data_IF_992164502631
#
_entry.id   IF_992164502631
#
_cell.length_a   1.000
_cell.length_b   1.000
_cell.length_c   1.000
_cell.angle_alpha   90.00
_cell.angle_beta   90.00
_cell.angle_gamma   90.00
#
_symmetry.space_group_name_H-M   'P 1'
#
loop_
_entity.id
_entity.type
_entity.pdbx_description
1 polymer ?
#
# COMPACT_ATOMS: atom_id res chain seq x y z
N UNK A 1 7.14 15.57 -2.11
CA UNK A 1 5.70 15.17 -2.66
C UNK A 1 4.60 16.36 -2.00
N UNK A 2 4.80 16.41 -0.86
CA UNK A 2 3.96 17.46 0.13
C UNK A 2 3.92 18.39 -0.40
N UNK A 3 5.10 19.67 -1.15
CA UNK A 3 4.97 20.82 -1.51
C UNK A 3 4.46 20.79 -2.96
N UNK A 4 4.59 19.52 -3.61
CA UNK A 4 4.00 19.83 -5.22
C UNK A 4 2.14 19.52 -4.43
N UNK A 5 1.87 18.84 -3.68
CA UNK A 5 0.23 18.90 -3.45
C UNK A 5 -0.45 20.48 -3.00
N UNK A 6 0.54 20.91 -1.99
CA UNK A 6 0.45 22.45 -2.09
C UNK A 6 0.15 23.15 -3.03
N UNK A 7 1.20 22.85 -3.91
CA UNK A 7 0.98 24.21 -4.55
C UNK A 7 -0.23 23.64 -5.92
N UNK A 8 -1.09 22.16 -5.91
CA UNK A 8 -2.31 21.86 -6.52
C UNK A 8 -3.10 22.38 -5.63
N UNK A 9 -2.98 22.97 -4.05
CA UNK A 9 -3.95 23.91 -3.35
C UNK A 9 -4.44 23.04 -2.45
N UNK A 10 -3.76 21.74 -2.56
CA UNK A 10 -4.32 20.62 -0.66
C UNK A 10 -3.89 21.25 0.05
N UNK A 11 -4.99 21.43 0.97
CA UNK A 11 -4.57 21.61 2.41
C UNK A 11 -5.09 20.94 3.17
N UNK A 12 -5.69 21.43 4.84
CA UNK A 12 -5.85 20.59 5.61
C UNK A 12 -7.66 20.22 5.63
N UNK A 13 -7.68 18.58 5.58
CA UNK A 13 -9.18 18.57 5.36
C UNK A 13 -9.47 18.53 3.75
N UNK A 14 -8.51 18.74 2.99
CA UNK A 14 -8.72 17.96 1.38
C UNK A 14 -8.86 16.89 1.39
N UNK A 15 -9.66 16.26 0.64
CA UNK A 15 -9.23 14.89 -0.10
C UNK A 15 -8.22 14.59 -0.88
N UNK A 16 -7.42 13.46 -0.74
CA UNK A 16 -6.39 13.11 -2.04
C UNK A 16 -6.71 11.48 -2.39
N UNK A 17 -6.75 11.35 -3.94
CA UNK A 17 -7.18 9.63 -4.08
C UNK A 17 -5.85 9.29 -4.51
N UNK A 18 -5.37 8.27 -4.21
CA UNK A 18 -4.09 7.51 -4.30
C UNK A 18 -4.49 6.38 -5.37
N UNK A 19 -4.30 6.14 -6.22
CA UNK A 19 -4.74 5.28 -7.45
C UNK A 19 -3.56 5.00 -8.00
N UNK A 20 -2.26 3.90 -6.81
CA UNK A 20 -0.92 4.13 -7.52
C UNK A 20 -0.97 2.38 -7.78
N UNK A 21 0.48 1.57 -8.28
CA UNK A 21 1.10 0.83 -8.03
C UNK A 21 2.16 1.15 -6.58
N UNK A 22 2.46 -0.78 -6.50
CA UNK A 22 2.91 -1.15 -4.75
C UNK A 22 4.57 -0.22 -5.20
N UNK A 23 4.29 1.11 -5.26
CA UNK A 23 5.89 1.87 -5.41
C UNK A 23 6.08 2.53 -4.77
N UNK A 24 7.34 3.47 -3.97
CA UNK A 24 7.60 4.22 -2.91
C UNK A 24 7.06 5.47 -2.78
N UNK A 25 6.60 5.82 -4.44
CA UNK A 25 5.71 7.38 -4.25
C UNK A 25 4.27 7.26 -4.09
N UNK A 26 4.08 6.02 -3.83
CA UNK A 26 2.44 5.88 -2.97
C UNK A 26 2.68 6.06 -1.83
N UNK A 27 3.59 5.89 -1.26
CA UNK A 27 3.86 5.62 0.26
C UNK A 27 4.12 6.98 0.74
N UNK A 28 4.72 7.79 -0.14
CA UNK A 28 5.36 9.11 -0.21
C UNK A 28 4.07 9.96 -0.42
N UNK A 29 2.95 9.75 -1.28
CA UNK A 29 2.15 10.35 -1.20
C UNK A 29 1.34 10.46 0.07
N UNK A 30 0.45 9.21 0.24
CA UNK A 30 0.33 8.47 2.23
C UNK A 30 0.62 9.85 3.27
N UNK A 31 2.14 9.72 3.66
CA UNK A 31 2.80 10.18 4.25
C UNK A 31 2.66 11.84 3.95
N UNK A 32 2.62 12.47 2.81
CA UNK A 32 2.72 13.90 2.02
C UNK A 32 1.25 14.20 2.61
N UNK A 33 0.44 13.45 2.74
CA UNK A 33 -1.00 13.48 2.95
C UNK A 33 -1.34 13.99 4.59
N UNK A 34 -0.53 12.82 5.09
CA UNK A 34 -0.52 13.29 6.77
C UNK A 34 0.26 14.54 7.05
N UNK A 35 0.98 14.80 6.59
CA UNK A 35 2.40 15.54 6.65
C UNK A 35 1.27 17.13 6.54
N UNK A 36 0.35 17.32 6.06
CA UNK A 36 -0.41 18.39 5.40
C UNK A 36 -1.50 18.60 5.85
N UNK A 37 -2.08 17.67 6.80
CA UNK A 37 -3.24 17.21 7.06
C UNK A 37 -4.59 17.06 6.45
N UNK A 38 -4.02 16.65 5.02
CA UNK A 38 -5.11 16.35 4.20
C UNK A 38 -5.40 14.71 4.01
N UNK A 39 -6.96 14.51 3.64
CA UNK A 39 -7.21 13.18 3.89
C UNK A 39 -6.91 11.86 2.87
N UNK A 40 -5.96 10.91 2.82
CA UNK A 40 -5.83 10.58 1.61
C UNK A 40 -6.83 8.88 1.67
N UNK A 41 -7.29 8.73 0.38
CA UNK A 41 -8.05 7.37 -0.53
C UNK A 41 -7.13 6.45 -1.32
N UNK A 42 -6.78 5.94 -0.75
CA UNK A 42 -6.10 4.80 -1.12
C UNK A 42 -6.73 3.96 -1.63
N UNK A 43 -7.20 3.55 -3.29
CA UNK A 43 -7.65 3.09 -4.49
C UNK A 43 -6.44 1.67 -4.57
N UNK A 44 -7.09 0.28 -4.31
CA UNK A 44 -6.57 -0.44 -5.15
C UNK A 44 -6.19 -0.50 -6.64
N UNK A 45 -4.88 -1.08 -6.53
CA UNK A 45 -4.22 -0.62 -8.27
C UNK A 45 -4.87 -1.77 -9.71
N UNK A 46 -5.58 -2.70 -8.85
CA UNK A 46 -6.60 -3.88 -9.66
C UNK A 46 -7.89 -3.49 -10.12
N UNK A 47 -8.71 -2.13 -9.40
CA UNK A 47 -9.80 -1.75 -9.69
C UNK A 47 -9.96 -1.54 -11.24
N UNK A 48 -10.87 -1.68 -11.63
CA UNK A 48 -11.22 -1.38 -13.58
C UNK A 48 -12.04 0.07 -13.15
N UNK A 49 -12.06 1.01 -14.28
CA UNK A 49 -12.63 2.37 -14.12
C UNK A 49 -13.87 2.42 -13.78
N UNK A 50 -14.71 1.70 -13.88
CA UNK A 50 -15.93 1.90 -12.95
C UNK A 50 -16.24 1.90 -11.40
N UNK A 51 -15.06 0.87 -10.85
CA UNK A 51 -15.07 1.04 -9.69
C UNK A 51 -14.13 1.92 -9.33
N UNK A 52 -13.32 2.45 -9.80
CA UNK A 52 -12.42 3.73 -9.61
C UNK A 52 -13.13 5.13 -9.53
N UNK A 53 -14.01 4.67 -10.32
CA UNK A 53 -15.07 6.31 -11.11
C UNK A 53 -16.14 6.27 -9.71
N UNK A 54 -16.86 5.25 -8.68
CA UNK A 54 -17.54 5.55 -8.13
C UNK A 54 -16.68 5.70 -6.86
N UNK A 55 -15.49 5.40 -6.70
CA UNK A 55 -14.79 6.23 -5.28
C UNK A 55 -14.35 7.39 -5.34
N UNK A 56 -14.35 7.93 -6.77
CA UNK A 56 -14.14 9.26 -7.03
C UNK A 56 -15.44 10.31 -6.72
N UNK A 57 -16.40 9.56 -7.28
CA UNK A 57 -17.67 10.93 -6.63
C UNK A 57 -17.95 10.50 -5.01
N UNK A 58 -17.46 9.61 -4.53
CA UNK A 58 -17.88 9.60 -3.39
C UNK A 58 -17.01 10.40 -2.57
N UNK A 59 -15.68 10.28 -2.96
CA UNK A 59 -14.22 10.62 -2.24
C UNK A 59 -14.32 12.60 -2.69
N UNK A 60 -14.82 12.65 -3.60
CA UNK A 60 -14.64 13.71 -3.94
C UNK A 60 -13.28 14.31 -3.92
N UNK A 61 -12.36 13.76 -4.73
CA UNK A 61 -10.71 14.15 -3.82
C UNK A 61 -9.96 15.41 -4.92
N UNK A 62 -9.84 16.04 -4.43
CA UNK A 62 -9.25 17.43 -5.01
C UNK A 62 -8.28 17.24 -5.88
N UNK A 63 -7.60 16.78 -5.21
CA UNK A 63 -5.94 15.72 -6.45
C UNK A 63 -6.13 14.17 -6.36
N UNK A 64 -5.83 14.10 -7.86
CA UNK A 64 -5.46 12.28 -7.39
C UNK A 64 -3.99 12.18 -7.76
N UNK A 65 -3.50 10.77 -7.39
CA UNK A 65 -2.26 10.82 -7.54
C UNK A 65 -2.11 9.49 -8.29
N UNK A 66 -1.35 9.07 -8.80
CA UNK A 66 -1.32 7.72 -9.86
C UNK A 66 -0.05 8.23 -10.86
N UNK A 67 0.08 6.98 -11.52
CA UNK A 67 1.45 6.71 -12.69
C UNK A 67 1.02 6.49 -13.78
N UNK A 68 2.16 6.02 -14.82
CA UNK A 68 1.78 6.07 -15.92
C UNK A 68 1.76 4.18 -16.20
N UNK A 69 1.87 3.56 -15.53
CA UNK A 69 1.50 2.14 -15.85
C UNK A 69 2.26 1.34 -14.30
N UNK A 70 1.65 0.00 -13.21
CA UNK A 70 2.04 -0.59 -12.87
C UNK A 70 2.58 -2.25 -13.49
N UNK A 71 3.09 -3.00 -12.72
CA UNK A 71 3.55 -4.19 -13.45
C UNK A 71 3.07 -5.49 -12.64
N UNK A 72 2.32 -6.08 -12.77
CA UNK A 72 1.35 -7.23 -12.58
C UNK A 72 1.65 -8.76 -12.82
N UNK A 73 2.22 -9.82 -12.58
CA UNK A 73 2.45 -11.46 -13.20
C UNK A 73 3.18 -10.83 -14.56
N UNK A 74 4.34 -10.29 -14.30
CA UNK A 74 4.86 -9.57 -15.47
C UNK A 74 4.57 -9.20 -16.62
N UNK A 75 2.94 -8.32 -16.73
CA UNK A 75 2.57 -7.99 -17.50
C UNK A 75 2.16 -6.43 -16.78
N UNK A 76 2.84 -5.38 -17.88
CA UNK A 76 2.19 -3.87 -17.48
C UNK A 76 1.22 -3.45 -17.65
N UNK A 77 0.50 -3.13 -17.04
CA UNK A 77 -0.70 -2.14 -17.04
C UNK A 77 -0.58 -0.47 -16.69
N UNK A 78 -1.52 -0.44 -18.06
CA UNK A 78 -1.47 1.40 -18.03
C UNK A 78 -2.67 1.73 -17.24
N UNK A 79 -2.11 2.33 -16.16
CA UNK A 79 -2.73 3.26 -15.11
C UNK A 79 -3.50 4.50 -15.80
N UNK A 80 -2.70 5.64 -16.73
CA UNK A 80 -3.19 6.70 -17.10
C UNK A 80 -4.57 6.18 -17.93
N UNK A 81 -4.99 5.53 -18.89
CA UNK A 81 -6.07 5.09 -19.30
C UNK A 81 -7.65 4.75 -18.67
N UNK A 82 -6.92 3.92 -18.02
CA UNK A 82 -7.76 3.19 -16.85
C UNK A 82 -8.89 4.56 -15.55
N UNK A 83 -8.11 5.67 -15.55
CA UNK A 83 -7.79 6.61 -14.47
C UNK A 83 -8.80 7.67 -15.26
N UNK A 84 -8.31 8.20 -16.44
CA UNK A 84 -9.11 9.10 -17.42
C UNK A 84 -10.40 8.78 -17.96
N UNK A 85 -10.58 7.52 -17.93
CA UNK A 85 -12.34 6.20 -18.03
C UNK A 85 -12.85 6.56 -17.36
N UNK A 86 -12.27 6.44 -15.85
CA UNK A 86 -12.85 6.91 -14.27
C UNK A 86 -13.13 8.05 -14.17
N UNK A 87 -12.19 9.12 -14.24
CA UNK A 87 -12.74 10.38 -13.98
C UNK A 87 -13.69 11.01 -15.73
N UNK A 88 -14.14 10.05 -16.66
CA UNK A 88 -15.17 10.89 -17.94
C UNK A 88 -16.30 10.08 -17.12
N UNK A 89 -16.62 8.81 -16.46
CA UNK A 89 -17.81 8.20 -15.86
C UNK A 89 -18.21 8.71 -14.42
N UNK A 90 -17.30 9.24 -14.03
CA UNK A 90 -17.50 9.97 -12.57
C UNK A 90 -18.06 11.21 -13.11
N UNK A 91 -19.08 11.61 -12.13
CA UNK A 91 -19.85 13.07 -11.71
C UNK A 91 -19.25 13.91 -11.45
N UNK A 92 -17.84 13.79 -10.46
CA UNK A 92 -17.19 14.49 -9.82
C UNK A 92 -15.78 14.61 -10.59
N UNK A 93 -15.26 15.79 -10.61
CA UNK A 93 -14.10 15.91 -11.51
C UNK A 93 -12.90 16.88 -10.68
N UNK A 94 -12.24 16.02 -10.11
CA UNK A 94 -10.58 16.74 -9.50
C UNK A 94 -10.15 17.71 -10.25
N UNK A 95 -9.32 18.57 -9.19
CA UNK A 95 -8.82 19.74 -9.82
C UNK A 95 -7.98 19.42 -10.27
N UNK A 96 -6.71 18.59 -10.00
CA UNK A 96 -5.84 18.47 -10.50
C UNK A 96 -5.26 16.77 -10.24
N UNK A 97 -4.19 16.30 -11.66
CA UNK A 97 -4.04 14.60 -11.31
C UNK A 97 -2.63 14.98 -12.02
N UNK A 98 -1.50 14.16 -10.47
CA UNK A 98 -0.37 14.00 -10.48
C UNK A 98 0.20 12.83 -10.44
N UNK A 99 0.87 12.54 -11.74
CA UNK A 99 1.10 11.22 -12.45
C UNK A 99 2.71 10.90 -12.47
N UNK A 100 2.77 9.84 -11.67
CA UNK A 100 4.57 9.65 -11.60
C UNK A 100 4.68 8.72 -12.94
N UNK A 101 5.78 9.26 -13.83
CA UNK A 101 6.52 8.81 -14.94
C UNK A 101 6.78 7.41 -14.78
N UNK A 102 7.02 6.72 -15.28
CA UNK A 102 7.75 5.17 -14.90
C UNK A 102 8.34 5.13 -16.32
N UNK A 103 7.84 5.36 -17.18
CA UNK A 103 8.20 5.12 -18.23
C UNK A 103 8.28 3.41 -19.19
N UNK A 104 6.98 3.07 -18.18
CA UNK A 104 6.50 1.91 -18.73
C UNK A 104 5.37 1.77 -19.67
N UNK A 105 4.53 2.85 -19.97
CA UNK A 105 3.22 3.28 -20.90
C UNK A 105 3.36 4.47 -21.30
N UNK A 106 2.85 5.02 -22.48
CA UNK A 106 2.76 6.18 -22.88
C UNK A 106 1.87 7.03 -21.83
N UNK A 107 2.18 8.28 -21.60
CA UNK A 107 1.05 9.36 -20.88
C UNK A 107 0.93 10.24 -21.89
N UNK A 108 -0.76 10.54 -22.20
CA UNK A 108 -1.30 11.74 -22.48
C UNK A 108 -1.68 12.17 -21.39
N UNK A 109 -0.98 13.31 -21.73
CA UNK A 109 -1.82 14.28 -20.52
C UNK A 109 -2.53 15.58 -21.03
N UNK A 110 -3.72 15.79 -20.11
CA UNK A 110 -4.39 16.54 -20.25
C UNK A 110 -4.67 17.86 -19.68
N UNK A 111 -4.15 19.03 -20.60
CA UNK A 111 -3.98 20.26 -20.20
C UNK A 111 -4.30 20.87 -19.42
N UNK A 112 -3.92 21.41 -18.29
CA UNK A 112 -4.68 22.32 -17.09
C UNK A 112 -5.03 20.88 -16.09
N UNK A 113 -4.82 19.91 -16.22
CA UNK A 113 -5.75 19.39 -15.28
C UNK A 113 -4.13 17.85 -14.88
N UNK A 114 -3.18 17.57 -15.71
CA UNK A 114 -2.49 16.38 -15.23
C UNK A 114 -0.65 17.16 -15.32
N UNK A 115 -0.57 17.00 -14.26
CA UNK A 115 1.07 17.30 -13.63
C UNK A 115 2.08 15.91 -13.75
N UNK A 116 3.74 16.24 -14.10
CA UNK A 116 4.02 15.17 -13.77
C UNK A 116 5.03 15.67 -12.55
N UNK A 117 4.95 14.27 -11.63
CA UNK A 117 5.13 14.67 -10.73
C UNK A 117 7.03 14.65 -10.45
N UNK A 118 7.94 14.05 -11.44
CA UNK A 118 8.92 14.63 -11.65
C UNK A 118 9.49 16.52 -11.55
N UNK A 119 8.23 16.83 -12.42
CA UNK A 119 8.72 18.42 -12.57
C UNK A 119 8.41 18.95 -11.32
N UNK A 120 7.07 18.94 -11.03
CA UNK A 120 6.82 19.55 -9.39
C UNK A 120 7.92 18.97 -8.32
N UNK A 121 8.70 17.82 -8.37
CA UNK A 121 9.46 17.87 -7.38
C UNK A 121 10.31 18.20 -7.48
N UNK A 122 11.25 18.26 -8.61
CA UNK A 122 12.34 18.84 -9.06
C UNK A 122 12.56 21.00 -8.34
N UNK A 123 10.77 21.29 -9.01
CA UNK A 123 11.11 22.83 -8.65
C UNK A 123 10.53 22.54 -7.18
N UNK A 124 10.58 21.99 -6.27
CA UNK A 124 10.53 21.53 -4.99
C UNK A 124 11.22 20.70 -4.51
N UNK A 125 12.81 21.14 -4.60
CA UNK A 125 13.87 19.97 -4.27
C UNK A 125 14.19 20.37 -2.73
N UNK A 126 14.15 21.91 -2.89
CA UNK A 126 14.56 22.77 -1.43
C UNK A 126 13.53 22.71 -0.48
N UNK A 127 12.13 22.76 -1.16
CA UNK A 127 11.00 22.97 -0.02
C UNK A 127 11.04 22.20 1.45
N UNK A 128 11.09 23.31 2.46
CA UNK A 128 10.54 23.06 3.96
C UNK A 128 8.65 23.04 4.02
N UNK A 129 8.05 22.02 4.05
CA UNK A 129 6.74 21.62 3.98
C UNK A 129 6.84 21.39 5.69
N UNK A 130 6.03 22.48 6.46
CA UNK A 130 6.07 22.33 8.19
C UNK A 130 5.04 20.98 8.33
N UNK A 131 5.04 20.32 9.30
CA UNK A 131 3.61 19.34 9.53
C UNK A 131 2.60 20.28 10.35
N UNK A 132 1.23 19.78 9.87
CA UNK A 132 0.42 20.56 9.95
C UNK A 132 0.02 20.07 11.50
N UNK A 133 -0.37 20.56 12.67
CA UNK A 133 -0.75 19.73 13.79
C UNK A 133 -2.57 19.45 13.67
N UNK A 134 -2.88 18.32 14.01
CA UNK A 134 -4.34 18.00 13.81
C UNK A 134 -4.63 17.88 15.02
N UNK A 135 -6.03 18.00 15.74
CA UNK A 135 -6.38 16.97 16.58
C UNK A 135 -6.45 15.30 16.65
N UNK A 136 -6.58 14.97 17.34
CA UNK A 136 -6.34 13.35 17.89
C UNK A 136 -8.00 12.52 16.54
N UNK A 137 -8.92 13.38 16.80
CA UNK A 137 -10.02 12.83 16.56
C UNK A 137 -10.31 13.43 15.00
N UNK A 138 -9.14 14.11 13.97
CA UNK A 138 -9.41 14.21 12.66
C UNK A 138 -8.92 13.18 11.48
N UNK A 139 -9.59 13.38 11.28
CA UNK A 139 -9.90 12.03 9.92
C UNK A 139 -8.23 11.96 9.08
N UNK A 140 -7.48 10.91 9.17
CA UNK A 140 -6.42 10.79 8.69
C UNK A 140 -6.78 10.23 7.16
N UNK A 141 -7.54 8.89 6.91
CA UNK A 141 -7.78 8.55 5.87
C UNK A 141 -9.21 7.84 5.91
N UNK A 142 -9.53 7.56 4.62
CA UNK A 142 -10.94 6.93 4.46
C UNK A 142 -10.29 5.56 3.40
N UNK A 143 -11.00 4.43 3.58
CA UNK A 143 -10.56 3.17 2.55
C UNK A 143 -11.71 2.55 2.24
N UNK A 144 -12.31 2.12 1.33
CA UNK A 144 -13.57 1.31 0.65
C UNK A 144 -13.70 -0.06 0.84
N UNK A 145 -14.63 -0.31 1.78
CA UNK A 145 -14.54 -1.79 1.46
C UNK A 145 -15.77 -2.04 0.64
N UNK A 146 -16.25 -3.50 0.45
CA UNK A 146 -17.21 -4.04 -0.92
C UNK A 146 -18.19 -3.86 -0.35
N UNK A 147 -18.52 -3.48 0.33
CA UNK A 147 -19.91 -3.47 0.94
C UNK A 147 -21.37 -4.24 0.94
N UNK A 148 -21.80 -4.44 1.78
CA UNK A 148 -23.03 -5.59 1.69
C UNK A 148 -24.25 -5.43 0.85
N UNK A 149 -24.69 -3.89 0.79
CA UNK A 149 -25.36 -3.22 -0.66
C UNK A 149 -25.14 -3.23 -1.61
N UNK A 150 -23.63 -3.66 -1.81
CA UNK A 150 -22.94 -3.83 -3.52
C UNK A 150 -22.38 -2.15 -4.04
N UNK A 151 -22.65 -1.04 -2.85
CA UNK A 151 -22.20 0.21 -2.90
C UNK A 151 -20.81 -0.03 -2.07
N UNK A 152 -19.47 0.81 -2.39
CA UNK A 152 -18.06 0.59 -1.68
C UNK A 152 -18.59 1.60 -0.39
N UNK A 153 -18.51 1.14 0.61
CA UNK A 153 -18.71 1.96 2.05
C UNK A 153 -16.93 2.42 2.28
N UNK A 154 -16.72 4.02 2.58
CA UNK A 154 -15.73 4.40 2.83
C UNK A 154 -15.52 4.66 4.71
N UNK A 155 -14.48 3.97 5.27
CA UNK A 155 -14.31 3.29 6.52
C UNK A 155 -13.47 5.09 6.55
N UNK A 156 -13.40 5.71 7.73
CA UNK A 156 -12.42 6.39 7.97
C UNK A 156 -11.77 6.20 9.30
N UNK A 157 -10.63 6.82 9.13
CA UNK A 157 -9.99 6.39 10.39
C UNK A 157 -9.25 7.62 11.20
N UNK A 158 -9.49 7.87 12.42
CA UNK A 158 -8.55 9.30 13.05
C UNK A 158 -7.06 8.70 13.09
N UNK A 159 -6.94 10.15 13.33
CA UNK A 159 -5.42 10.56 13.40
C UNK A 159 -4.39 9.72 14.83
N UNK A 160 -5.46 9.85 16.08
CA UNK A 160 -4.71 9.49 17.18
C UNK A 160 -5.10 8.20 17.31
N UNK A 161 -6.57 7.66 17.49
CA UNK A 161 -6.98 6.18 17.84
C UNK A 161 -5.66 5.67 17.03
N UNK A 162 -5.98 5.59 15.77
CA UNK A 162 -5.33 4.91 15.12
C UNK A 162 -3.78 4.76 14.97
N UNK A 163 -3.10 5.83 15.34
CA UNK A 163 -2.00 5.94 15.91
C UNK A 163 -1.39 5.17 16.88
N UNK A 164 -2.01 5.20 18.20
CA UNK A 164 -2.19 4.63 19.04
C UNK A 164 -2.46 3.22 19.32
N UNK A 165 -3.54 2.70 18.61
CA UNK A 165 -3.59 1.01 18.21
C UNK A 165 -2.45 0.39 17.41
N UNK A 166 -1.71 1.40 16.24
CA UNK A 166 -0.65 0.91 15.15
C UNK A 166 0.42 0.66 16.44
N UNK A 167 0.46 1.30 17.13
CA UNK A 167 1.96 1.26 18.23
C UNK A 167 2.03 0.48 19.31
N UNK A 168 0.86 0.39 19.43
CA UNK A 168 0.43 -0.65 20.41
C UNK A 168 0.35 -2.26 20.10
N UNK A 169 -0.24 -2.22 18.86
CA UNK A 169 0.10 -3.77 18.22
C UNK A 169 1.39 -3.91 17.50
N UNK A 170 2.23 -2.93 17.42
CA UNK A 170 3.57 -3.32 16.46
C UNK A 170 4.31 -3.85 17.99
N UNK A 171 3.80 -3.34 19.34
CA UNK A 171 4.67 -3.67 20.93
C UNK A 171 4.69 -5.23 20.90
N UNK A 172 3.16 -4.85 21.13
CA UNK A 172 2.38 -6.18 22.01
C UNK A 172 1.69 -7.39 21.09
N UNK A 173 1.89 -7.05 19.63
CA UNK A 173 1.02 -8.28 19.18
C UNK A 173 2.22 -9.22 18.01
N UNK A 174 3.36 -8.11 17.08
CA UNK A 174 4.33 -8.41 16.55
C UNK A 174 5.36 -8.38 16.86
N UNK A 175 5.61 -7.75 18.80
CA UNK A 175 7.01 -7.73 18.82
C UNK A 175 7.89 -7.21 17.92
N UNK A 176 7.44 -6.02 17.70
CA UNK A 176 8.63 -5.28 16.39
C UNK A 176 9.31 -3.74 16.94
N UNK A 177 10.49 -3.91 17.05
CA UNK A 177 11.91 -3.32 17.20
C UNK A 177 12.27 -2.24 16.52
N UNK A 178 12.65 -1.39 16.98
CA UNK A 178 13.60 -0.17 16.40
C UNK A 178 14.90 -0.61 16.00
N UNK A 179 14.84 -0.67 14.18
CA UNK A 179 15.74 -1.05 13.37
C UNK A 179 15.53 -2.06 12.73
N UNK A 180 14.94 -2.89 13.95
CA UNK A 180 14.20 -4.50 12.57
C UNK A 180 13.65 -4.13 11.35
N UNK A 181 13.35 -4.94 10.22
CA UNK A 181 12.99 -5.20 8.74
C UNK A 181 11.99 -6.03 8.93
N UNK A 182 10.24 -5.39 8.78
CA UNK A 182 8.71 -5.37 8.75
C UNK A 182 8.56 -5.92 7.21
N UNK A 183 7.93 -7.04 7.09
CA UNK A 183 7.84 -7.75 5.79
C UNK A 183 6.06 -7.60 5.86
N UNK A 184 5.44 -7.13 5.42
CA UNK A 184 4.14 -7.24 4.56
C UNK A 184 3.76 -7.57 3.50
N UNK A 185 3.00 -8.32 3.19
CA UNK A 185 3.09 -8.92 1.59
C UNK A 185 1.81 -8.52 1.00
N UNK A 186 0.27 -7.86 2.15
CA UNK A 186 -0.29 -6.95 1.63
C UNK A 186 -0.12 -5.89 0.30
N UNK A 187 -1.18 -5.16 0.35
CA UNK A 187 -1.33 -4.07 -1.03
C UNK A 187 -2.00 -3.18 -0.19
N UNK A 188 -1.16 -1.22 -0.33
CA UNK A 188 -1.50 -0.45 0.77
C UNK A 188 -3.33 -0.18 -0.09
N UNK A 189 -4.05 -0.48 -1.23
CA UNK A 189 -5.00 -0.32 -1.25
C UNK A 189 -6.19 -1.06 -0.23
N UNK A 190 -5.63 -2.25 0.93
CA UNK A 190 -5.63 -2.77 1.79
C UNK A 190 -5.42 -2.27 3.27
N UNK A 191 -6.55 -2.20 3.95
CA UNK A 191 -5.95 -2.15 5.36
C UNK A 191 -4.83 -2.46 6.06
N UNK A 192 -4.46 -3.53 5.53
CA UNK A 192 -3.79 -4.43 6.10
C UNK A 192 -2.29 -3.90 6.03
N UNK A 193 -2.33 -3.06 4.12
CA UNK A 193 -1.22 -2.20 3.43
C UNK A 193 -1.02 -1.02 4.14
N UNK A 194 -1.96 -0.20 4.65
CA UNK A 194 -2.15 0.92 5.60
C UNK A 194 -1.81 0.92 6.87
N UNK A 195 -1.61 -0.36 7.33
CA UNK A 195 -1.23 -0.31 8.75
C UNK A 195 0.27 -1.28 8.86
N UNK A 196 0.48 -1.99 7.95
CA UNK A 196 1.39 -2.77 8.45
C UNK A 196 2.53 -2.87 7.36
N UNK A 197 2.15 -2.15 5.92
CA UNK A 197 3.12 -1.49 5.13
C UNK A 197 3.84 -0.34 5.58
N UNK A 198 3.40 0.59 5.51
CA UNK A 198 3.61 2.04 5.96
C UNK A 198 3.21 2.75 7.50
N UNK A 199 2.40 2.49 8.02
CA UNK A 199 2.27 3.04 9.27
C UNK A 199 2.54 2.67 10.63
N UNK A 200 2.54 1.98 10.39
CA UNK A 200 3.14 0.85 11.68
C UNK A 200 4.12 0.39 12.24
N UNK A 201 4.87 -0.23 10.74
CA UNK A 201 6.50 -0.63 10.81
C UNK A 201 7.20 1.00 10.94
N UNK A 202 6.68 2.06 10.57
CA UNK A 202 7.41 3.34 10.51
C UNK A 202 7.58 4.16 12.34
N UNK A 203 6.11 4.16 12.56
CA UNK A 203 6.07 4.44 13.57
C UNK A 203 6.72 3.76 15.00
N UNK A 204 6.71 2.51 14.74
CA UNK A 204 7.57 1.73 15.62
C UNK A 204 9.26 1.66 15.06
N UNK A 205 9.31 2.57 14.12
CA UNK A 205 11.20 3.02 13.66
C UNK A 205 11.14 1.50 13.09
N UNK A 206 10.89 0.62 12.78
CA UNK A 206 11.15 -0.31 11.93
C UNK A 206 11.44 -0.17 10.30
N UNK A 207 12.19 -0.67 9.35
CA UNK A 207 12.28 -0.58 7.95
C UNK A 207 11.10 -1.55 7.47
N UNK A 208 10.40 -1.37 6.17
CA UNK A 208 9.67 -2.06 5.49
C UNK A 208 9.67 -2.15 4.27
N UNK A 209 9.32 -3.62 4.12
CA UNK A 209 9.19 -3.62 2.22
C UNK A 209 7.86 -3.16 1.67
N UNK A 210 8.20 -2.78 0.85
CA UNK A 210 7.07 -2.78 -0.06
C UNK A 210 7.37 -3.40 -1.61
N UNK A 211 6.27 -3.92 -1.73
CA UNK A 211 7.32 -5.50 -3.34
C UNK A 211 5.70 -5.19 -3.86
N UNK A 212 6.61 -4.73 -5.72
CA UNK A 212 5.54 -4.39 -6.56
C UNK A 212 5.43 -6.68 -7.41
N UNK A 213 4.98 -7.00 -6.77
CA UNK A 213 4.62 -8.47 -7.74
C UNK A 213 4.27 -9.48 -7.03
N UNK A 214 3.65 -10.55 -7.63
CA UNK A 214 3.25 -11.81 -7.03
C UNK A 214 3.92 -12.46 -5.66
N UNK A 215 3.71 -13.38 -5.37
CA UNK A 215 4.24 -13.63 -4.41
C UNK A 215 5.47 -15.33 -5.09
N UNK A 216 4.60 -15.30 -6.56
CA UNK A 216 5.93 -16.21 -7.35
C UNK A 216 6.73 -15.44 -8.94
N UNK A 217 6.81 -13.68 -8.25
CA UNK A 217 7.00 -13.02 -9.64
C UNK A 217 8.46 -12.46 -8.89
N UNK A 218 10.23 -12.81 -9.54
CA UNK A 218 10.87 -12.31 -9.09
C UNK A 218 10.94 -10.17 -9.52
N UNK A 219 12.05 -9.71 -8.78
CA UNK A 219 12.15 -8.49 -9.22
C UNK A 219 12.45 -7.91 -10.40
N UNK A 220 12.58 -8.85 -11.47
CA UNK A 220 13.22 -9.11 -13.21
C UNK A 220 11.93 -9.64 -14.07
N UNK A 221 10.92 -9.49 -12.72
CA UNK A 221 9.47 -10.07 -13.36
C UNK A 221 9.18 -11.22 -14.27
N UNK A 222 10.19 -12.00 -13.77
CA UNK A 222 9.99 -13.64 -14.06
C UNK A 222 9.81 -13.90 -13.15
N UNK A 223 9.56 -15.27 -12.85
CA UNK A 223 8.76 -16.77 -12.31
C UNK A 223 9.88 -16.81 -11.32
N UNK A 224 9.60 -16.81 -9.98
CA UNK A 224 10.47 -16.66 -8.63
C UNK A 224 9.75 -17.11 -7.95
N UNK A 225 9.80 -18.37 -7.33
CA UNK A 225 9.07 -19.03 -6.23
C UNK A 225 9.13 -18.47 -5.18
N UNK A 226 10.79 -18.23 -5.12
CA UNK A 226 11.82 -18.35 -3.82
C UNK A 226 11.89 -16.45 -3.63
N UNK A 227 11.16 -15.73 -4.21
CA UNK A 227 11.27 -14.31 -3.77
C UNK A 227 11.04 -13.61 -2.88
N UNK A 228 10.59 -14.25 -1.86
CA UNK A 228 9.89 -13.85 -0.36
C UNK A 228 11.09 -14.48 0.45
N UNK A 229 11.45 -15.66 0.46
CA UNK A 229 12.26 -16.31 1.48
C UNK A 229 14.05 -15.34 1.13
N UNK A 230 14.11 -15.30 -0.16
CA UNK A 230 15.22 -14.35 -0.48
C UNK A 230 15.07 -12.91 0.13
N UNK A 231 13.61 -12.31 -0.20
CA UNK A 231 13.73 -10.87 0.50
C UNK A 231 14.17 -10.86 1.73
N UNK A 232 13.66 -12.18 2.94
CA UNK A 232 13.79 -12.36 4.49
C UNK A 232 15.24 -12.13 4.25
N UNK A 233 16.04 -13.37 3.62
CA UNK A 233 17.65 -13.03 3.89
C UNK A 233 18.01 -11.79 3.20
N UNK A 234 17.84 -11.07 2.08
CA UNK A 234 18.49 -9.87 1.86
C UNK A 234 18.32 -9.18 3.10
N UNK A 235 17.57 -8.29 3.28
CA UNK A 235 16.82 -7.79 4.44
C UNK A 235 16.39 -8.29 5.53
N UNK A 236 17.00 -8.73 6.12
CA UNK A 236 16.79 -10.15 7.55
C UNK A 236 15.88 -9.33 8.49
N UNK A 237 14.67 -9.75 7.42
CA UNK A 237 13.37 -9.50 8.04
C UNK A 237 13.34 -10.39 9.38
N UNK A 238 12.15 -10.05 10.12
CA UNK A 238 12.41 -10.29 11.59
C UNK A 238 10.94 -10.52 11.77
N UNK A 239 9.77 -9.88 11.07
CA UNK A 239 8.52 -9.88 11.35
C UNK A 239 7.82 -10.01 9.40
N UNK A 240 7.27 -11.09 9.32
CA UNK A 240 6.49 -11.03 8.23
C UNK A 240 4.98 -11.00 8.55
N UNK A 241 4.37 -10.41 7.43
CA UNK A 241 2.73 -10.61 7.64
C UNK A 241 2.40 -10.80 6.23
N UNK A 242 1.47 -11.75 6.38
CA UNK A 242 1.00 -12.27 4.92
C UNK A 242 -0.59 -12.45 4.82
N UNK A 243 -0.78 -13.49 3.84
CA UNK A 243 -2.40 -14.04 4.22
C UNK A 243 -2.66 -15.46 3.42
N UNK A 244 -3.48 -16.08 4.08
CA UNK A 244 -3.42 -17.99 3.89
C UNK A 244 -3.45 -18.09 1.92
N UNK A 245 -4.17 -17.28 1.63
CA UNK A 245 -3.85 -17.27 -0.12
C UNK A 245 -2.75 -17.10 -0.89
N UNK A 246 -2.00 -16.64 -0.04
CA UNK A 246 -0.43 -16.50 -0.76
C UNK A 246 0.60 -17.23 0.08
N UNK A 247 0.60 -17.64 0.98
CA UNK A 247 0.87 -19.20 1.63
C UNK A 247 0.68 -20.10 0.72
N UNK A 248 -0.28 -20.60 0.41
CA UNK A 248 -0.68 -21.52 -0.69
C UNK A 248 -0.31 -21.77 -2.01
N UNK A 249 0.22 -20.26 -2.66
CA UNK A 249 0.42 -20.48 -3.86
C UNK A 249 1.84 -21.10 -3.48
N UNK A 250 2.76 -20.58 -2.62
CA UNK A 250 4.21 -21.30 -2.30
C UNK A 250 4.13 -22.17 -1.74
N UNK A 251 3.37 -22.76 -1.24
CA UNK A 251 2.82 -24.66 -1.05
C UNK A 251 3.21 -25.32 -2.47
N UNK A 252 3.17 -24.57 -3.42
CA UNK A 252 3.02 -25.39 -4.93
C UNK A 252 4.32 -24.86 -5.44
N UNK A 253 5.05 -24.62 -5.02
CA UNK A 253 6.44 -23.92 -5.36
C UNK A 253 7.13 -25.57 -4.73
N UNK A 254 8.25 -25.49 -5.40
CA UNK A 254 9.46 -26.51 -5.09
C UNK A 254 9.73 -25.90 -3.66
N UNK A 255 9.25 -27.70 -2.70
CA UNK A 255 9.77 -27.49 -1.23
C UNK A 255 11.41 -27.08 -0.70
N UNK A 256 12.56 -27.19 -1.36
CA UNK A 256 13.29 -27.01 -1.49
C UNK A 256 13.90 -25.22 -1.33
N UNK A 257 12.86 -24.41 -1.84
CA UNK A 257 13.20 -23.25 -1.90
C UNK A 257 13.29 -22.80 -0.39
N UNK A 258 12.37 -23.38 0.62
CA UNK A 258 12.36 -22.88 2.18
C UNK A 258 13.91 -23.23 2.65
N UNK A 259 14.80 -23.91 1.84
CA UNK A 259 15.50 -24.52 2.70
C UNK A 259 16.95 -23.62 2.14
N UNK A 260 16.84 -23.47 0.72
CA UNK A 260 17.62 -22.56 0.05
C UNK A 260 18.42 -21.15 0.33
N UNK A 261 17.15 -20.30 1.17
CA UNK A 261 17.82 -19.25 2.06
C UNK A 261 17.25 -19.29 3.41
N UNK A 262 18.50 -18.17 3.82
CA UNK A 262 18.98 -18.09 5.26
C UNK A 262 17.27 -17.24 5.93
N UNK A 263 17.00 -17.93 6.69
CA UNK A 263 15.38 -17.70 7.25
C UNK A 263 15.73 -16.89 8.59
N UNK A 264 17.18 -17.36 9.62
CA UNK A 264 17.52 -17.56 10.52
C UNK A 264 16.52 -15.52 11.52
N UNK A 265 16.64 -15.03 10.72
CA UNK A 265 16.36 -13.74 11.35
C UNK A 265 14.79 -13.65 11.00
N UNK A 266 13.96 -14.21 10.50
CA UNK A 266 12.41 -14.64 10.81
C UNK A 266 12.13 -14.76 12.45
N UNK A 267 11.18 -14.23 12.91
CA UNK A 267 10.81 -14.76 14.30
C UNK A 267 9.66 -14.92 14.91
N UNK A 268 8.32 -14.68 13.62
CA UNK A 268 7.43 -15.35 13.57
C UNK A 268 6.57 -14.49 11.87
N UNK A 269 5.66 -15.76 11.45
CA UNK A 269 4.72 -15.58 10.44
C UNK A 269 3.62 -15.13 10.71
N UNK A 270 3.03 -13.86 10.43
CA UNK A 270 1.58 -13.52 10.80
C UNK A 270 0.74 -13.55 9.59
N UNK A 271 -0.45 -14.31 10.01
CA UNK A 271 -1.66 -14.52 8.52
C UNK A 271 -2.51 -13.71 8.99
N UNK A 272 -3.78 -13.22 8.17
CA UNK A 272 -4.60 -12.63 8.32
C UNK A 272 -5.68 -12.64 7.24
N UNK A 273 -7.44 -12.46 6.89
CA UNK A 273 -8.02 -12.06 6.12
C UNK A 273 -8.41 -13.11 5.62
N UNK A 274 -8.64 -14.47 5.70
CA UNK A 274 -9.05 -15.72 5.96
C UNK A 274 -8.85 -16.85 6.78
N UNK A 275 -9.58 -17.69 6.86
CA UNK A 275 -8.96 -18.84 7.71
C UNK A 275 -7.85 -19.55 7.16
N UNK A 276 -6.62 -19.80 7.99
CA UNK A 276 -5.57 -20.58 7.97
C UNK A 276 -6.13 -22.07 8.11
N UNK A 277 -5.71 -22.75 6.98
CA UNK A 277 -6.61 -24.31 6.57
C UNK A 277 -5.01 -25.39 6.95
N UNK A 278 -5.47 -26.52 8.40
CA UNK A 278 -4.08 -26.94 9.07
C UNK A 278 -2.97 -27.80 7.98
N UNK A 279 -3.67 -28.12 6.84
CA UNK A 279 -2.28 -28.64 6.14
C UNK A 279 -1.62 -27.53 5.52
N UNK A 280 -1.99 -26.40 4.90
CA UNK A 280 -0.81 -25.11 4.95
C UNK A 280 -0.63 -24.57 6.06
N UNK A 281 -1.24 -24.67 7.40
CA UNK A 281 -0.39 -24.06 8.33
C UNK A 281 0.65 -25.16 8.98
N UNK A 282 0.43 -26.40 8.88
CA UNK A 282 1.41 -27.94 9.24
C UNK A 282 2.93 -27.25 7.95
N UNK A 283 2.39 -27.09 7.26
CA UNK A 283 3.74 -26.83 5.99
C UNK A 283 4.56 -26.05 6.26
N UNK A 284 4.02 -24.54 6.44
CA UNK A 284 4.44 -23.85 6.64
C UNK A 284 5.28 -23.53 8.13
N UNK A 285 4.44 -23.99 9.24
CA UNK A 285 5.44 -24.05 10.29
C UNK A 285 6.59 -25.11 10.31
N UNK A 286 6.33 -25.93 9.46
CA UNK A 286 7.83 -26.76 10.16
C UNK A 286 8.41 -26.24 8.71
N UNK A 287 8.56 -25.95 7.62
CA UNK A 287 9.18 -25.33 6.78
C UNK A 287 10.30 -24.32 6.96
N UNK A 288 9.20 -23.67 7.98
CA UNK A 288 10.07 -22.23 8.76
C UNK A 288 10.67 -22.43 9.98
N UNK A 289 10.04 -23.13 10.66
CA UNK A 289 10.54 -23.77 12.36
C UNK A 289 9.81 -22.44 13.38
N UNK A 290 9.36 -21.47 12.65
CA UNK A 290 9.09 -20.66 13.53
C UNK A 290 7.53 -20.17 13.91
N UNK A 291 6.60 -19.61 14.54
CA UNK A 291 5.60 -19.55 15.01
C UNK A 291 4.58 -19.13 14.01
N UNK A 292 4.01 -19.57 13.70
CA UNK A 292 2.67 -18.81 12.78
C UNK A 292 1.52 -18.67 13.21
N UNK A 293 1.43 -17.24 13.06
CA UNK A 293 -0.11 -17.13 13.73
C UNK A 293 -0.58 -15.96 13.25
N UNK A 294 -2.18 -16.86 12.92
CA UNK A 294 -3.26 -16.51 13.12
C UNK A 294 -4.11 -15.56 13.15
N UNK A 295 -4.33 -14.72 12.67
CA UNK A 295 -5.41 -13.32 13.42
C UNK A 295 -6.51 -13.33 12.41
N UNK A 296 -7.56 -12.45 13.47
CA UNK A 296 -8.80 -12.63 13.07
C UNK A 296 -8.79 -10.82 12.99
N UNK A 297 -9.30 -10.16 11.53
CA UNK A 297 -9.15 -9.10 11.64
C UNK A 297 -10.13 -8.47 10.12
N UNK A 298 -10.45 -7.16 10.70
CA UNK A 298 -11.93 -6.73 9.21
C UNK A 298 -11.13 -5.15 9.18
N UNK A 299 -11.65 -4.54 8.34
CA UNK A 299 -11.64 -3.19 7.80
C UNK A 299 -12.40 -2.40 8.72
N UNK A 300 -13.35 -2.57 9.11
CA UNK A 300 -14.24 -1.95 10.25
C UNK A 300 -13.68 -2.29 11.29
#
# INVERSE_FOLDING_TARGET
>A
TAASLVELGVGKGDRVLIYMPMIPEAAFAMLACARIGAIHCVVFGGFASGSLATRIEDAEPKVIVSADAGSRGGKVIAYKPLLDEAIRLSKYKPEAVLLTDRGLAPIDLTAGRDHLAGELRQKHLDAHVPCTWLASTDISYTIYTSGTTGKPKGVQRDVGGYAVALAASMKHIFDGRPGETYFSTSDIGWVVGHSYIVYGPLIAGMATIMYEGLPTQGIDKQPDGGIWWRLVEKYKVTVMFSAPTAVRVLKKQDPALLKKYDLSSLRALFLAGEPLDEPTARWISEGLGVPIIDNYWQTE
#
